data_IF_945331908574
#
_entry.id   IF_945331908574
#
_cell.length_a   1.000
_cell.length_b   1.000
_cell.length_c   1.000
_cell.angle_alpha   90.00
_cell.angle_beta   90.00
_cell.angle_gamma   90.00
#
_symmetry.space_group_name_H-M   'P 1'
#
loop_
_entity.id
_entity.type
_entity.pdbx_description
1 polymer ?
#
# COMPACT_ATOMS: atom_id res chain seq x y z
N UNK A 1 21.06 45.38 -82.35
CA UNK A 1 21.94 45.34 -81.23
C UNK A 1 21.35 45.42 -80.01
N UNK A 2 20.98 43.88 -79.57
CA UNK A 2 20.17 44.11 -78.20
C UNK A 2 20.75 44.17 -76.81
N UNK A 3 20.69 44.67 -75.69
CA UNK A 3 21.82 44.53 -74.54
C UNK A 3 21.03 43.76 -73.62
N UNK A 4 21.00 42.51 -73.60
CA UNK A 4 20.68 41.49 -72.73
C UNK A 4 21.02 41.55 -70.72
N UNK A 5 20.24 42.32 -70.18
CA UNK A 5 20.41 42.72 -68.82
C UNK A 5 20.47 41.12 -68.03
N UNK A 6 21.50 40.93 -67.20
CA UNK A 6 21.21 39.37 -66.71
C UNK A 6 21.41 40.09 -65.22
N UNK A 7 20.06 39.94 -64.07
CA UNK A 7 19.88 40.16 -63.01
C UNK A 7 20.06 38.74 -62.23
N UNK A 8 20.89 39.07 -61.10
CA UNK A 8 21.23 38.40 -60.16
C UNK A 8 20.36 38.00 -58.74
N UNK A 9 19.77 37.09 -58.83
CA UNK A 9 18.99 37.12 -57.95
C UNK A 9 19.92 36.43 -56.69
N UNK A 10 20.43 36.96 -55.61
CA UNK A 10 20.80 36.69 -54.44
C UNK A 10 20.42 36.08 -53.47
N UNK A 11 20.04 34.75 -53.30
CA UNK A 11 18.84 34.00 -52.42
C UNK A 11 19.63 33.99 -51.17
N UNK A 12 18.86 34.37 -49.92
CA UNK A 12 19.84 34.35 -48.47
C UNK A 12 19.44 33.30 -47.81
N UNK A 13 19.55 32.41 -47.84
CA UNK A 13 19.54 31.33 -46.98
C UNK A 13 19.69 31.45 -45.72
N UNK A 14 18.21 31.80 -44.44
CA UNK A 14 18.19 32.03 -43.44
C UNK A 14 18.64 30.53 -43.20
N UNK A 15 19.40 29.63 -42.38
CA UNK A 15 19.18 28.19 -41.93
C UNK A 15 18.78 28.71 -40.40
N UNK A 16 17.37 28.02 -40.17
CA UNK A 16 17.39 28.27 -38.82
C UNK A 16 17.42 26.92 -37.94
N UNK A 17 18.93 27.21 -37.50
CA UNK A 17 19.12 25.88 -36.28
C UNK A 17 18.33 25.91 -35.25
N UNK A 18 17.40 25.13 -35.42
CA UNK A 18 16.72 24.65 -33.96
C UNK A 18 17.68 23.81 -33.21
N UNK A 19 18.06 24.43 -32.32
CA UNK A 19 18.63 23.67 -31.03
C UNK A 19 17.73 22.71 -30.17
N UNK A 20 17.94 21.51 -31.21
CA UNK A 20 17.22 20.53 -30.02
C UNK A 20 18.34 20.23 -28.76
N UNK A 21 17.66 21.36 -27.57
CA UNK A 21 18.33 20.85 -26.87
C UNK A 21 17.67 19.02 -26.29
N UNK A 22 18.49 17.86 -25.95
CA UNK A 22 18.29 16.67 -25.94
C UNK A 22 17.50 17.23 -24.41
N UNK A 23 16.13 17.07 -24.34
CA UNK A 23 15.51 16.89 -22.96
C UNK A 23 17.02 15.97 -22.16
N UNK A 24 17.17 15.68 -21.13
CA UNK A 24 18.04 14.87 -20.21
C UNK A 24 16.99 13.95 -19.72
N UNK A 25 17.20 12.88 -19.57
CA UNK A 25 16.06 11.78 -19.27
C UNK A 25 16.43 11.99 -18.39
N UNK A 26 15.16 12.23 -17.39
CA UNK A 26 15.40 12.49 -16.07
C UNK A 26 14.72 11.11 -15.28
N UNK A 27 16.13 11.26 -14.40
CA UNK A 27 16.84 9.31 -13.95
C UNK A 27 15.48 8.81 -12.87
N UNK A 28 14.92 7.90 -13.12
CA UNK A 28 13.84 7.25 -12.24
C UNK A 28 13.99 5.80 -12.31
N UNK A 29 13.28 5.54 -10.39
CA UNK A 29 13.38 4.15 -10.07
C UNK A 29 11.59 3.96 -9.90
N UNK A 30 12.01 1.90 -10.12
CA UNK A 30 10.62 2.37 -9.61
C UNK A 30 10.88 1.20 -8.59
N UNK A 31 9.76 1.56 -7.50
CA UNK A 31 9.66 1.07 -6.73
C UNK A 31 8.36 -0.18 -6.54
N UNK A 32 8.28 -1.30 -6.18
CA UNK A 32 7.08 -2.42 -6.12
C UNK A 32 7.33 -2.74 -4.24
N UNK A 33 5.71 -1.97 -4.05
CA UNK A 33 5.27 -1.86 -2.58
C UNK A 33 3.69 -2.59 -3.09
N UNK A 34 3.26 -2.23 -1.85
CA UNK A 34 1.44 -2.79 -1.28
C UNK A 34 0.61 -1.39 -1.67
N UNK A 35 -0.60 -1.77 -1.84
CA UNK A 35 -1.37 -0.66 -1.24
C UNK A 35 -1.95 -0.26 0.12
N UNK A 36 -1.37 -1.20 0.84
CA UNK A 36 -1.46 -0.75 2.63
C UNK A 36 -0.66 0.85 2.85
N UNK A 37 0.46 0.43 2.18
CA UNK A 37 1.69 1.11 2.35
C UNK A 37 0.86 2.65 1.52
N UNK A 38 0.50 2.35 0.32
CA UNK A 38 -0.28 3.65 -0.37
C UNK A 38 -0.98 4.11 0.40
N UNK A 39 -1.85 3.75 0.94
CA UNK A 39 -3.10 4.13 1.08
C UNK A 39 -2.84 4.60 2.36
N UNK A 40 -1.38 4.63 3.31
CA UNK A 40 -1.19 5.58 4.61
C UNK A 40 -0.66 6.38 4.11
N UNK A 41 -1.06 6.91 3.15
CA UNK A 41 -0.52 8.52 2.82
C UNK A 41 1.23 8.86 2.57
N UNK A 42 2.29 7.87 3.03
CA UNK A 42 3.44 7.86 3.51
C UNK A 42 4.14 8.64 1.96
N UNK A 43 3.56 7.85 0.83
CA UNK A 43 4.51 8.04 -0.32
C UNK A 43 3.91 9.59 -0.71
N UNK A 44 2.92 10.08 -0.60
CA UNK A 44 2.53 11.61 -0.38
C UNK A 44 3.05 12.33 0.22
N UNK A 45 3.73 12.07 1.25
CA UNK A 45 4.93 12.57 1.90
C UNK A 45 6.13 12.63 1.87
N UNK A 46 6.60 11.35 1.97
CA UNK A 46 8.44 11.26 1.54
C UNK A 46 8.53 11.34 -0.03
N UNK A 47 8.49 10.80 -0.70
CA UNK A 47 8.66 10.84 -2.75
C UNK A 47 8.68 12.22 -2.96
N UNK A 48 8.12 13.43 -2.80
CA UNK A 48 8.47 14.96 -2.88
C UNK A 48 9.48 15.14 -2.36
N UNK A 49 9.97 14.88 -0.96
CA UNK A 49 11.40 15.05 -0.08
C UNK A 49 12.39 14.22 -0.82
N UNK A 50 12.44 12.95 -1.19
CA UNK A 50 13.43 12.78 -2.18
C UNK A 50 13.48 12.92 -3.39
N UNK A 51 12.41 13.20 -4.41
CA UNK A 51 12.57 13.93 -5.58
C UNK A 51 13.68 15.04 -5.68
N UNK A 52 13.15 16.11 -4.56
CA UNK A 52 13.76 17.74 -4.64
C UNK A 52 15.82 17.57 -4.22
N UNK A 53 15.49 16.08 -3.22
CA UNK A 53 17.19 15.93 -2.63
C UNK A 53 17.89 15.56 -3.91
N UNK A 54 17.40 14.30 -4.74
CA UNK A 54 18.16 13.32 -5.52
C UNK A 54 17.83 13.97 -7.01
N UNK A 55 16.65 14.42 -7.39
CA UNK A 55 16.55 14.63 -8.62
C UNK A 55 15.81 13.75 -9.42
N UNK A 56 15.98 12.48 -8.62
CA UNK A 56 15.56 10.90 -9.15
C UNK A 56 13.52 10.84 -8.66
N UNK A 57 13.38 10.67 -10.21
CA UNK A 57 11.77 10.65 -9.79
C UNK A 57 11.58 8.99 -9.38
N UNK A 58 10.43 9.12 -8.45
CA UNK A 58 10.28 7.50 -8.21
C UNK A 58 8.84 7.00 -8.34
N UNK A 59 8.70 5.99 -9.18
CA UNK A 59 7.39 5.31 -9.42
C UNK A 59 6.94 3.93 -8.68
N UNK A 60 5.42 4.43 -8.23
CA UNK A 60 5.34 3.28 -7.22
C UNK A 60 4.64 2.31 -7.46
N UNK A 61 4.67 1.12 -7.88
CA UNK A 61 3.60 0.00 -7.88
C UNK A 61 3.16 -0.48 -7.20
N UNK A 62 1.88 -0.16 -6.77
CA UNK A 62 1.34 -0.65 -5.41
C UNK A 62 0.77 -2.15 -5.40
N UNK A 63 0.32 -2.81 -5.28
CA UNK A 63 -0.12 -4.07 -5.42
C UNK A 63 0.39 -4.72 -3.91
N UNK A 64 -0.20 -6.29 -3.76
CA UNK A 64 -0.30 -7.24 -2.64
C UNK A 64 1.01 -7.46 -2.48
N UNK A 65 1.86 -8.01 -1.32
CA UNK A 65 3.12 -8.26 -0.87
C UNK A 65 3.31 -9.44 -1.90
N UNK A 66 2.91 -10.45 -2.11
CA UNK A 66 3.41 -11.29 -3.00
C UNK A 66 3.75 -11.14 -4.35
N UNK A 67 2.01 -10.26 -4.77
CA UNK A 67 2.49 -9.85 -6.45
C UNK A 67 3.48 -8.77 -6.25
N UNK A 68 4.02 -7.91 -5.43
CA UNK A 68 5.27 -7.12 -5.41
C UNK A 68 6.51 -8.09 -5.69
N UNK A 69 6.90 -8.77 -4.88
CA UNK A 69 7.82 -9.76 -4.97
C UNK A 69 7.56 -10.78 -6.09
N UNK A 70 7.09 -11.21 -6.73
CA UNK A 70 6.76 -12.13 -8.08
C UNK A 70 7.41 -11.01 -9.04
N UNK A 71 6.63 -9.39 -9.02
CA UNK A 71 7.25 -8.48 -9.77
C UNK A 71 9.04 -8.10 -9.96
N UNK A 72 9.08 -8.24 -9.09
CA UNK A 72 10.40 -8.18 -8.20
C UNK A 72 11.46 -9.54 -8.84
N UNK A 73 10.80 -10.45 -8.59
CA UNK A 73 11.66 -11.96 -9.34
C UNK A 73 11.86 -11.62 -10.71
N UNK A 74 11.05 -10.92 -11.55
CA UNK A 74 10.78 -10.65 -12.94
C UNK A 74 11.48 -9.49 -12.93
N UNK A 75 11.72 -8.67 -12.50
CA UNK A 75 13.32 -7.65 -12.88
C UNK A 75 12.21 -6.39 -12.91
N UNK A 76 10.94 -6.44 -13.08
CA UNK A 76 9.93 -4.84 -13.02
C UNK A 76 9.96 -4.14 -11.95
N UNK A 77 10.77 -4.55 -11.50
CA UNK A 77 11.50 -2.87 -10.23
C UNK A 77 13.08 -3.34 -9.75
N UNK A 78 13.26 -1.59 -9.54
CA UNK A 78 14.92 -1.68 -8.41
C UNK A 78 14.92 -1.84 -7.40
N UNK A 79 13.79 -1.27 -6.68
CA UNK A 79 13.63 -1.76 -5.15
C UNK A 79 12.02 -2.27 -4.60
N UNK A 80 11.85 -3.22 -3.38
CA UNK A 80 11.05 -3.71 -2.99
C UNK A 80 10.93 -3.10 -1.55
N UNK A 81 9.75 -1.96 -0.97
CA UNK A 81 9.59 -1.37 -0.14
C UNK A 81 7.98 -2.56 0.09
N UNK A 82 8.22 -3.70 1.13
CA UNK A 82 7.26 -4.11 1.25
C UNK A 82 7.38 -5.09 3.04
N UNK A 83 6.28 -5.71 3.69
CA UNK A 83 6.42 -5.84 5.29
C UNK A 83 5.84 -7.22 5.68
N UNK A 84 6.59 -8.15 4.93
CA UNK A 84 6.63 -9.42 5.04
C UNK A 84 8.15 -10.14 5.52
N UNK A 85 8.38 -9.57 6.03
CA UNK A 85 9.96 -10.24 6.81
C UNK A 85 10.40 -11.65 5.96
N UNK A 86 9.43 -12.67 6.66
CA UNK A 86 9.64 -13.72 6.23
C UNK A 86 10.03 -14.04 4.42
N UNK A 87 9.51 -13.66 3.80
CA UNK A 87 9.14 -13.64 2.37
C UNK A 87 10.50 -12.57 1.83
N UNK A 88 10.59 -12.17 2.73
CA UNK A 88 11.66 -10.83 2.25
C UNK A 88 12.80 -11.25 2.11
N UNK A 89 13.35 -12.19 3.20
CA UNK A 89 14.63 -12.99 3.61
C UNK A 89 14.67 -13.82 2.63
N UNK A 90 13.86 -14.77 2.27
CA UNK A 90 13.84 -15.82 1.10
C UNK A 90 13.92 -15.20 -0.30
N UNK A 91 13.28 -13.95 -0.35
CA UNK A 91 13.73 -13.56 -1.38
C UNK A 91 15.06 -13.45 -1.58
N UNK A 92 15.66 -12.66 -1.09
CA UNK A 92 17.34 -12.42 -0.68
C UNK A 92 18.46 -13.32 -0.93
N UNK A 93 17.75 -14.68 -0.16
CA UNK A 93 18.24 -15.63 0.22
C UNK A 93 18.25 -16.18 -1.75
N UNK A 94 16.64 -16.43 -2.15
CA UNK A 94 17.44 -16.96 -3.63
C UNK A 94 18.04 -16.35 -4.62
N UNK A 95 18.68 -15.36 -4.27
CA UNK A 95 19.13 -14.36 -4.98
C UNK A 95 18.82 -13.14 -5.59
N UNK A 96 17.43 -13.33 -5.69
CA UNK A 96 16.60 -12.09 -6.20
C UNK A 96 17.01 -10.60 -5.47
N UNK A 97 16.63 -10.20 -4.79
CA UNK A 97 17.64 -9.22 -3.99
C UNK A 97 18.79 -9.26 -3.42
N UNK A 98 19.59 -7.69 -3.21
CA UNK A 98 21.13 -7.91 -2.93
C UNK A 98 21.11 -7.84 -1.25
N UNK A 99 19.92 -7.28 -0.87
CA UNK A 99 19.99 -6.92 1.18
C UNK A 99 18.88 -6.61 1.08
N UNK A 100 18.46 -6.58 2.47
CA UNK A 100 17.45 -6.29 3.14
C UNK A 100 17.98 -5.72 4.25
N UNK A 101 16.73 -4.51 4.00
CA UNK A 101 17.31 -3.06 5.12
C UNK A 101 15.83 -3.01 5.83
N UNK A 102 15.90 -2.96 7.46
CA UNK A 102 14.50 -2.45 8.09
C UNK A 102 14.67 -1.24 7.87
N UNK A 103 13.40 -0.50 7.58
CA UNK A 103 13.14 0.86 7.38
C UNK A 103 12.35 0.99 8.69
N UNK A 104 10.94 0.90 8.76
CA UNK A 104 10.10 1.60 9.32
C UNK A 104 9.15 0.06 10.01
N UNK A 105 8.34 0.34 11.06
CA UNK A 105 7.72 -0.56 11.49
C UNK A 105 6.11 0.08 11.74
N UNK A 106 4.72 -0.48 11.32
CA UNK A 106 3.83 -0.43 11.71
C UNK A 106 2.94 -1.47 12.23
N UNK A 107 2.23 -0.99 13.17
CA UNK A 107 1.73 -2.07 13.76
C UNK A 107 0.09 -2.42 13.10
N UNK A 108 -0.68 -3.37 13.91
CA UNK A 108 -1.95 -3.57 14.01
C UNK A 108 -2.87 -3.31 14.77
N UNK A 109 -4.04 -2.66 14.77
CA UNK A 109 -5.08 -2.22 15.62
C UNK A 109 -6.09 -2.68 15.50
N UNK A 110 -7.08 -2.98 16.89
CA UNK A 110 -8.40 -3.81 15.99
C UNK A 110 -9.26 -2.00 16.45
N UNK A 111 -10.09 -1.44 15.38
CA UNK A 111 -11.14 -0.54 15.34
C UNK A 111 -11.95 -1.24 15.29
N UNK A 112 -13.48 -0.46 15.87
CA UNK A 112 -15.11 -0.78 15.95
C UNK A 112 -15.69 0.60 16.96
N UNK A 113 -17.08 0.46 16.50
CA UNK A 113 -17.48 1.32 17.05
C UNK A 113 -17.44 1.80 18.55
N UNK A 114 -17.61 3.23 18.73
CA UNK A 114 -17.42 3.38 20.03
C UNK A 114 -18.55 3.08 21.16
N UNK A 115 -19.66 2.46 20.43
CA UNK A 115 -20.54 1.46 21.71
C UNK A 115 -19.64 0.00 22.35
N UNK A 116 -18.95 -0.29 21.57
CA UNK A 116 -18.14 -1.60 22.06
C UNK A 116 -18.60 -2.55 22.46
N UNK A 117 -19.64 -3.00 21.77
CA UNK A 117 -20.95 -4.38 22.37
C UNK A 117 -19.75 -5.40 22.59
N UNK A 118 -18.66 -5.67 22.48
CA UNK A 118 -17.64 -6.96 22.66
C UNK A 118 -17.14 -6.55 24.35
N UNK A 119 -16.81 -5.26 24.48
CA UNK A 119 -16.39 -4.33 25.49
C UNK A 119 -14.46 -5.08 25.96
N UNK A 120 -14.51 -4.67 24.62
CA UNK A 120 -12.84 -4.90 24.25
C UNK A 120 -11.90 -3.61 24.20
N UNK A 121 -12.08 -2.38 24.27
CA UNK A 121 -11.84 -1.42 24.81
C UNK A 121 -11.11 -1.31 25.42
N UNK A 122 -9.70 -0.64 24.78
CA UNK A 122 -8.24 -0.63 26.23
C UNK A 122 -7.81 -1.88 25.89
N UNK A 123 -8.21 -2.98 26.04
CA UNK A 123 -7.37 -4.31 25.74
C UNK A 123 -5.91 -4.10 25.10
N UNK A 124 -4.83 -4.46 25.61
CA UNK A 124 -3.43 -4.79 24.73
C UNK A 124 -3.07 -5.98 24.30
N UNK A 125 -4.04 -7.43 24.81
CA UNK A 125 -3.85 -8.62 24.35
C UNK A 125 -5.40 -8.72 23.19
N UNK A 126 -4.19 -8.64 21.87
CA UNK A 126 -5.43 -8.99 20.49
C UNK A 126 -5.79 -9.82 20.34
N UNK A 127 -5.16 -11.05 20.75
CA UNK A 127 -6.41 -12.65 20.75
C UNK A 127 -7.10 -12.81 22.03
N UNK A 128 -7.20 -12.04 23.03
CA UNK A 128 -8.02 -12.21 24.30
C UNK A 128 -9.51 -11.46 24.09
N UNK A 129 -8.94 -10.20 23.20
CA UNK A 129 -10.04 -9.21 22.34
C UNK A 129 -10.97 -10.29 21.66
N UNK A 130 -10.25 -10.82 20.56
CA UNK A 130 -10.81 -11.60 19.15
C UNK A 130 -11.70 -12.41 20.16
N UNK A 131 -11.17 -13.35 21.05
CA UNK A 131 -12.21 -14.17 21.76
C UNK A 131 -12.77 -13.60 22.24
N UNK A 132 -12.96 -12.45 22.90
CA UNK A 132 -14.23 -11.95 23.27
C UNK A 132 -15.44 -11.48 22.28
N UNK A 133 -14.91 -11.05 21.48
CA UNK A 133 -15.82 -10.21 20.11
C UNK A 133 -16.88 -12.22 19.96
N UNK A 134 -15.66 -12.87 19.16
CA UNK A 134 -16.67 -14.51 19.54
C UNK A 134 -17.32 -14.62 19.94
N UNK A 135 -17.32 -14.84 21.15
CA UNK A 135 -18.53 -14.80 22.59
C UNK A 135 -19.07 -14.28 22.42
N UNK A 136 -18.94 -12.94 22.19
CA UNK A 136 -20.05 -12.17 21.87
C UNK A 136 -20.71 -11.75 20.92
N UNK A 137 -20.42 -13.16 19.31
CA UNK A 137 -21.06 -13.09 17.87
C UNK A 137 -21.13 -11.61 17.65
N UNK A 138 -20.16 -10.65 17.53
CA UNK A 138 -20.17 -9.10 17.45
C UNK A 138 -19.17 -8.87 16.42
N UNK A 139 -19.80 -8.10 15.20
CA UNK A 139 -19.88 -8.32 13.57
C UNK A 139 -18.25 -8.09 13.55
N UNK A 140 -17.57 -9.07 12.94
CA UNK A 140 -16.27 -8.62 12.52
C UNK A 140 -16.25 -8.50 11.14
N UNK A 141 -15.53 -7.64 10.44
CA UNK A 141 -14.96 -7.41 9.02
C UNK A 141 -13.44 -7.63 8.37
N UNK A 142 -13.63 -9.05 8.21
CA UNK A 142 -12.19 -9.69 8.00
C UNK A 142 -11.95 -8.79 6.15
N UNK A 143 -10.56 -8.94 5.79
CA UNK A 143 -10.39 -9.03 4.81
C UNK A 143 -10.61 -9.71 3.88
N UNK A 144 -10.21 -11.16 4.51
CA UNK A 144 -10.77 -12.16 3.52
C UNK A 144 -9.59 -12.23 2.42
N UNK A 145 -8.69 -11.75 1.83
CA UNK A 145 -8.31 -11.90 0.96
C UNK A 145 -6.56 -12.10 0.71
N UNK A 146 -5.95 -13.00 1.60
CA UNK A 146 -4.97 -13.59 1.66
C UNK A 146 -3.87 -12.49 2.03
N UNK A 147 -3.78 -11.27 1.83
CA UNK A 147 -3.09 -10.36 2.44
C UNK A 147 -2.08 -10.59 3.49
N UNK A 148 -0.92 -9.82 3.82
CA UNK A 148 -0.42 -9.73 4.95
C UNK A 148 -1.16 -9.57 6.09
N UNK A 149 -2.55 -8.38 5.98
CA UNK A 149 -3.60 -8.18 7.23
C UNK A 149 -4.19 -9.33 7.52
N UNK A 150 -4.64 -10.04 6.54
CA UNK A 150 -5.39 -11.33 6.53
C UNK A 150 -4.65 -12.94 7.27
N UNK A 151 -3.51 -12.50 6.96
CA UNK A 151 -2.42 -13.68 7.63
C UNK A 151 -2.37 -13.14 9.03
N UNK A 152 -2.20 -11.97 9.61
CA UNK A 152 -2.11 -11.85 10.79
C UNK A 152 -3.05 -11.79 11.66
N UNK A 153 -4.40 -11.49 11.09
CA UNK A 153 -5.65 -11.65 11.46
C UNK A 153 -5.77 -13.34 11.62
N UNK A 154 -5.43 -14.28 11.15
CA UNK A 154 -5.89 -15.64 11.30
C UNK A 154 -4.87 -16.20 11.99
N UNK A 155 -3.20 -15.52 11.97
CA UNK A 155 -3.30 -15.99 13.31
C UNK A 155 -3.24 -15.41 14.77
N UNK A 156 -3.81 -14.50 14.62
CA UNK A 156 -4.33 -13.62 16.09
C UNK A 156 -5.59 -14.78 16.40
N UNK A 157 -6.46 -15.46 15.65
CA UNK A 157 -7.54 -16.02 16.07
C UNK A 157 -6.98 -17.22 16.51
N UNK A 158 -6.20 -18.09 15.64
CA UNK A 158 -5.34 -19.19 15.90
C UNK A 158 -5.44 -19.10 17.40
N UNK A 159 -4.41 -18.27 17.58
CA UNK A 159 -4.01 -17.66 19.35
C UNK A 159 -5.02 -17.46 20.13
N UNK A 160 -6.17 -17.20 19.78
CA UNK A 160 -7.42 -16.93 20.39
C UNK A 160 -7.94 -18.53 20.91
N UNK A 161 -7.74 -19.46 19.73
CA UNK A 161 -8.54 -20.79 20.04
C UNK A 161 -9.33 -20.68 19.22
N UNK A 162 -9.85 -19.83 18.52
CA UNK A 162 -11.33 -19.34 17.43
C UNK A 162 -10.53 -19.62 16.06
N UNK A 163 -11.83 -20.79 15.97
CA UNK A 163 -11.54 -20.67 14.10
C UNK A 163 -13.11 -19.79 13.93
N UNK A 164 -12.48 -18.64 12.98
CA UNK A 164 -13.68 -17.53 12.82
C UNK A 164 -14.60 -17.71 11.71
N UNK A 165 -13.65 -18.95 10.49
CA UNK A 165 -14.25 -19.47 9.49
C UNK A 165 -15.82 -20.23 9.55
N UNK A 166 -15.92 -21.12 10.92
CA UNK A 166 -17.00 -21.53 10.89
C UNK A 166 -18.45 -20.32 11.24
N UNK A 167 -17.75 -19.06 11.24
CA UNK A 167 -18.83 -18.20 11.65
C UNK A 167 -18.91 -17.16 10.29
N UNK A 168 -18.18 -17.78 9.19
CA UNK A 168 -18.56 -16.73 7.77
C UNK A 168 -19.77 -16.97 7.48
N UNK A 169 -19.91 -15.39 6.72
CA UNK A 169 -21.71 -14.91 6.60
C UNK A 169 -22.62 -14.46 8.02
N UNK A 170 -21.98 -15.16 9.45
CA UNK A 170 -22.99 -14.60 10.22
C UNK A 170 -22.55 -13.69 10.50
N UNK A 171 -21.69 -13.99 11.91
CA UNK A 171 -20.68 -12.53 12.88
C UNK A 171 -19.29 -12.21 11.98
N UNK A 172 -18.88 -13.19 11.36
CA UNK A 172 -18.02 -13.12 10.60
C UNK A 172 -17.68 -12.64 9.05
N UNK A 173 -17.73 -11.59 8.56
CA UNK A 173 -17.85 -10.90 7.65
C UNK A 173 -16.61 -10.79 6.25
N UNK A 174 -16.62 -11.60 5.61
CA UNK A 174 -14.92 -11.32 4.70
C UNK A 174 -15.63 -11.31 3.40
N UNK A 175 -14.74 -9.65 3.47
CA UNK A 175 -14.81 -8.50 1.90
C UNK A 175 -14.18 -9.13 1.13
N UNK A 176 -13.35 -9.98 1.25
CA UNK A 176 -12.38 -10.46 -0.40
C UNK A 176 -11.67 -8.77 -0.99
N UNK A 177 -11.70 -8.13 0.05
CA UNK A 177 -11.12 -6.68 -0.42
C UNK A 177 -10.14 -6.13 -0.16
N UNK A 178 -9.23 -4.79 -0.49
CA UNK A 178 -8.37 -4.29 0.24
C UNK A 178 -8.74 -3.52 1.30
N UNK A 179 -7.71 -2.99 2.23
CA UNK A 179 -8.14 -2.50 3.62
C UNK A 179 -8.88 -0.96 3.65
N UNK A 180 -8.98 -0.24 2.85
CA UNK A 180 -9.94 0.47 2.20
C UNK A 180 -11.48 0.80 2.32
N UNK A 181 -11.54 -0.71 1.65
CA UNK A 181 -12.90 -1.05 1.34
C UNK A 181 -13.43 -1.80 2.38
N UNK A 182 -12.56 -2.74 3.30
CA UNK A 182 -12.92 -3.53 4.38
C UNK A 182 -13.42 -2.60 5.37
N UNK A 183 -12.85 -1.62 5.76
CA UNK A 183 -12.76 -0.35 6.78
C UNK A 183 -14.17 0.39 6.20
N UNK A 184 -14.81 0.57 4.97
CA UNK A 184 -15.87 1.12 4.57
C UNK A 184 -17.31 -0.01 4.88
N UNK A 185 -17.05 -1.16 4.85
CA UNK A 185 -17.95 -1.88 5.03
C UNK A 185 -18.26 -2.21 6.30
N UNK A 186 -16.91 -2.31 7.25
CA UNK A 186 -16.74 -2.18 8.46
C UNK A 186 -17.81 -1.25 9.56
N UNK A 187 -17.36 -0.37 8.72
CA UNK A 187 -17.96 1.24 9.39
C UNK A 187 -18.94 1.30 9.00
N UNK A 188 -19.67 0.53 7.95
CA UNK A 188 -21.38 0.72 7.41
C UNK A 188 -22.15 -0.72 8.41
N UNK A 189 -21.18 -1.47 8.66
CA UNK A 189 -22.16 -2.74 9.78
C UNK A 189 -21.54 -2.30 11.14
N UNK A 190 -21.25 -1.17 11.65
CA UNK A 190 -20.85 -1.14 13.29
C UNK A 190 -19.68 -2.78 13.37
N UNK A 191 -18.80 -2.45 12.64
CA UNK A 191 -18.30 -4.14 12.87
C UNK A 191 -16.96 -4.05 13.24
N UNK A 192 -16.20 -4.99 14.42
CA UNK A 192 -14.78 -4.68 14.55
C UNK A 192 -14.04 -4.94 13.41
N UNK A 193 -13.01 -4.33 13.32
CA UNK A 193 -12.17 -4.81 12.02
C UNK A 193 -10.67 -4.53 12.33
N UNK A 194 -10.11 -5.51 11.65
CA UNK A 194 -8.18 -5.26 12.04
C UNK A 194 -7.88 -4.65 11.20
N UNK A 195 -6.55 -3.47 11.27
CA UNK A 195 -6.30 -3.07 10.44
C UNK A 195 -4.58 -2.42 10.70
N UNK A 196 -4.16 -2.05 9.70
CA UNK A 196 -2.51 -1.40 10.08
C UNK A 196 -3.32 0.01 10.44
N UNK A 197 -2.63 0.51 11.67
CA UNK A 197 -2.27 1.57 12.47
C UNK A 197 -2.43 2.78 11.09
N UNK A 198 -1.82 3.04 10.14
CA UNK A 198 -1.16 4.28 9.53
C UNK A 198 -2.02 4.29 8.36
N UNK A 199 -2.93 2.82 7.83
CA UNK A 199 -4.43 3.21 6.85
C UNK A 199 -5.19 3.74 8.24
N UNK A 200 -5.36 3.23 8.89
CA UNK A 200 -6.72 4.07 9.95
C UNK A 200 -6.13 5.49 10.45
N UNK A 201 -5.14 6.00 10.14
CA UNK A 201 -4.48 6.81 10.96
C UNK A 201 -5.41 8.29 9.47
N UNK A 202 -4.72 7.70 7.85
CA UNK A 202 -5.29 8.07 6.78
C UNK A 202 -7.03 7.84 6.34
N UNK A 203 -7.94 6.81 7.08
CA UNK A 203 -8.79 6.64 6.87
C UNK A 203 -10.03 8.00 7.04
N UNK A 204 -10.31 8.08 6.10
CA UNK A 204 -11.22 9.53 6.26
C UNK A 204 -12.79 9.00 6.77
N UNK A 205 -13.27 7.89 6.26
CA UNK A 205 -15.16 7.89 6.58
C UNK A 205 -15.32 6.70 8.12
N UNK A 206 -14.35 7.18 9.06
CA UNK A 206 -14.38 6.90 10.26
C UNK A 206 -15.89 6.16 11.14
N UNK A 207 -17.15 6.96 10.91
CA UNK A 207 -18.03 7.33 11.76
C UNK A 207 -17.39 7.70 12.82
N UNK A 208 -18.10 6.62 13.78
CA UNK A 208 -18.09 6.94 15.16
C UNK A 208 -17.05 5.16 15.72
N UNK A 209 -16.51 4.98 14.48
CA UNK A 209 -15.36 4.23 14.90
C UNK A 209 -14.37 4.45 15.56
N UNK A 210 -13.53 3.84 16.72
CA UNK A 210 -12.07 4.58 17.32
C UNK A 210 -11.02 2.95 17.17
N UNK A 211 -10.10 3.49 17.76
CA UNK A 211 -8.94 2.21 18.46
C UNK A 211 -9.41 1.65 19.06
N UNK A 212 -9.76 0.45 19.59
CA UNK A 212 -10.48 -0.03 20.20
C UNK A 212 -9.23 -1.13 21.39
N UNK A 213 -8.31 -1.82 20.51
CA UNK A 213 -7.41 -2.51 21.06
C UNK A 213 -6.52 -2.20 20.33
N UNK A 214 -4.90 -2.17 21.20
CA UNK A 214 -3.48 -1.25 20.65
C UNK A 214 -2.33 -2.56 21.28
#
# INVERSE_FOLDING_TARGET
MQKMFMSVLAGVALALTMAVNPAAAEDSIIVQSTTSTQNSGLYDHILPMFEEKTGIQVNVVAVGTGQALENGRRGDGDVLLVHAKPAEEKFVAEGYGVERHDVMYNDFVIVGPASDPAGVKGMDDAPAALAKIAEQEAVFASRGDDSGTHKKEMSLWDSAGVDPTKASGAWYRETGSGMGATLNTGVGMDAYVMTDRATWISFGNKGEHEILVE
#
